data_IF_204172326896
#
_entry.id   IF_204172326896
#
_cell.length_a   1.000
_cell.length_b   1.000
_cell.length_c   1.000
_cell.angle_alpha   90.00
_cell.angle_beta   90.00
_cell.angle_gamma   90.00
#
_symmetry.space_group_name_H-M   'P 1'
#
loop_
_entity.id
_entity.type
_entity.pdbx_description
1 polymer ?
#
# COMPACT_ATOMS: atom_id res chain seq x y z
N UNK A 1 2.61 18.36 -23.54
CA UNK A 1 3.36 18.10 -24.84
C UNK A 1 4.73 16.83 -24.38
N UNK A 2 5.12 16.03 -24.72
CA UNK A 2 5.92 15.95 -25.06
C UNK A 2 7.56 16.56 -25.27
N UNK A 3 8.50 16.45 -24.28
CA UNK A 3 9.67 17.80 -24.99
C UNK A 3 10.67 17.17 -25.98
N UNK A 4 10.57 17.77 -26.88
CA UNK A 4 11.72 17.63 -27.86
C UNK A 4 12.93 17.17 -27.70
N UNK A 5 13.50 16.16 -28.01
CA UNK A 5 14.80 15.91 -27.68
C UNK A 5 15.83 16.91 -27.10
N UNK A 6 15.36 18.08 -28.38
CA UNK A 6 16.37 18.82 -27.88
C UNK A 6 16.45 19.80 -26.67
N UNK A 7 15.15 19.66 -26.17
CA UNK A 7 14.89 20.54 -24.83
C UNK A 7 15.24 19.56 -23.05
N UNK A 8 16.01 18.52 -23.29
CA UNK A 8 16.51 18.14 -22.15
C UNK A 8 17.50 19.11 -21.53
N UNK A 9 17.60 18.95 -20.23
CA UNK A 9 18.16 19.93 -19.14
C UNK A 9 19.79 19.30 -19.72
N UNK A 10 20.64 19.51 -19.51
CA UNK A 10 22.25 19.26 -19.40
C UNK A 10 22.39 18.22 -17.64
N UNK A 11 23.18 17.98 -17.71
CA UNK A 11 23.16 17.15 -16.38
C UNK A 11 23.51 17.99 -15.48
N UNK A 12 24.58 18.69 -15.67
CA UNK A 12 24.73 19.73 -14.50
C UNK A 12 23.39 20.77 -14.30
N UNK A 13 22.83 21.07 -15.09
CA UNK A 13 21.34 21.66 -14.84
C UNK A 13 20.18 20.57 -13.98
N UNK A 14 20.46 19.37 -14.64
CA UNK A 14 19.69 18.31 -13.68
C UNK A 14 20.04 18.09 -12.53
N UNK A 15 20.99 18.42 -12.15
CA UNK A 15 21.92 18.08 -10.73
C UNK A 15 21.70 19.27 -9.68
N UNK A 16 21.77 20.54 -10.63
CA UNK A 16 20.96 21.98 -9.41
C UNK A 16 20.01 21.86 -9.55
N UNK A 17 18.72 21.22 -10.54
CA UNK A 17 17.67 21.40 -10.14
C UNK A 17 17.22 20.19 -9.03
N UNK A 18 17.59 18.90 -8.95
CA UNK A 18 17.45 17.88 -7.59
C UNK A 18 18.33 19.09 -5.97
N UNK A 19 19.23 19.50 -6.35
CA UNK A 19 20.11 19.80 -4.85
C UNK A 19 19.04 21.44 -4.86
N UNK A 20 18.68 21.60 -5.46
CA UNK A 20 17.82 22.98 -5.15
C UNK A 20 16.22 22.20 -4.88
N UNK A 21 15.51 21.67 -4.73
CA UNK A 21 14.20 20.69 -4.62
C UNK A 21 14.37 19.91 -3.15
N UNK A 22 15.97 19.34 -2.91
CA UNK A 22 16.11 19.16 -2.03
C UNK A 22 16.24 19.69 -0.61
N UNK A 23 17.00 20.98 -0.65
CA UNK A 23 17.28 21.65 -0.05
C UNK A 23 16.00 22.83 0.46
N UNK A 24 15.59 23.01 -0.10
CA UNK A 24 14.02 23.95 -0.53
C UNK A 24 12.61 23.51 -0.05
N UNK A 25 12.68 22.06 -0.61
CA UNK A 25 11.40 21.59 -0.82
C UNK A 25 11.19 20.92 0.55
N UNK A 26 9.96 21.82 1.62
CA UNK A 26 9.61 20.79 2.82
C UNK A 26 9.50 19.56 3.36
N UNK A 27 9.53 18.84 1.67
CA UNK A 27 8.76 17.46 1.38
C UNK A 27 9.86 16.48 1.91
N UNK A 28 11.02 17.23 1.72
CA UNK A 28 12.14 16.17 2.38
C UNK A 28 13.04 16.95 3.38
N UNK A 29 12.44 17.31 4.33
CA UNK A 29 12.90 17.69 5.73
C UNK A 29 13.25 16.44 6.59
N UNK A 30 14.31 16.41 6.99
CA UNK A 30 14.82 15.65 7.91
C UNK A 30 15.08 13.68 7.14
N UNK A 31 15.35 14.25 5.77
CA UNK A 31 15.03 12.87 5.05
C UNK A 31 16.48 12.77 4.47
N UNK A 32 17.43 11.98 5.00
CA UNK A 32 18.74 11.43 4.85
C UNK A 32 19.03 10.57 3.18
N UNK A 33 19.60 11.12 2.25
CA UNK A 33 20.36 10.22 1.50
C UNK A 33 21.58 9.96 1.67
N UNK A 34 22.25 8.79 1.27
CA UNK A 34 23.59 8.44 1.43
C UNK A 34 24.51 8.36 -0.01
N UNK A 35 23.84 9.51 -0.85
CA UNK A 35 24.24 9.96 -2.10
C UNK A 35 23.92 11.00 -2.55
N UNK A 36 24.62 11.56 -3.70
CA UNK A 36 25.00 12.94 -4.27
C UNK A 36 23.51 12.87 -5.27
N UNK A 37 23.21 14.21 -5.78
CA UNK A 37 22.40 14.29 -6.56
C UNK A 37 23.02 14.01 -8.16
N UNK A 38 24.49 14.20 -8.27
CA UNK A 38 24.92 13.39 -9.46
C UNK A 38 25.34 12.28 -9.52
N UNK A 39 25.25 11.42 -8.59
CA UNK A 39 24.69 9.96 -8.34
C UNK A 39 23.54 9.80 -9.02
N UNK A 40 22.74 10.37 -8.63
CA UNK A 40 20.99 10.45 -9.06
C UNK A 40 20.91 10.90 -11.06
N UNK A 41 21.71 11.51 -11.53
CA UNK A 41 21.47 12.20 -12.79
C UNK A 41 22.92 11.28 -13.49
N UNK A 42 23.86 10.68 -12.70
CA UNK A 42 24.91 9.89 -13.86
C UNK A 42 24.03 8.14 -14.26
N UNK A 43 23.03 7.39 -12.82
CA UNK A 43 22.51 6.57 -13.03
C UNK A 43 21.50 6.28 -13.41
N UNK A 44 20.08 7.49 -13.57
CA UNK A 44 19.26 7.77 -14.46
C UNK A 44 19.61 7.44 -16.05
N UNK A 45 18.91 7.15 -16.73
CA UNK A 45 18.53 6.99 -18.17
C UNK A 45 18.97 8.57 -18.91
N UNK A 46 19.22 8.32 -19.82
CA UNK A 46 19.22 9.61 -20.79
C UNK A 46 17.80 10.35 -21.29
N UNK A 47 16.54 9.22 -21.32
CA UNK A 47 15.05 9.40 -21.08
C UNK A 47 15.12 9.78 -19.85
N UNK A 48 14.05 10.06 -19.38
CA UNK A 48 13.25 10.41 -18.07
C UNK A 48 11.75 10.14 -18.24
N UNK A 49 11.02 8.52 -18.35
CA UNK A 49 9.71 8.62 -18.63
C UNK A 49 9.07 8.83 -17.49
N UNK A 50 7.59 9.11 -17.66
CA UNK A 50 6.84 9.93 -16.88
C UNK A 50 6.36 8.27 -16.22
N UNK A 51 5.99 8.39 -14.96
CA UNK A 51 4.83 8.02 -13.98
C UNK A 51 3.73 8.81 -13.21
N UNK A 52 2.67 9.24 -14.14
CA UNK A 52 1.68 10.06 -13.62
C UNK A 52 1.20 9.55 -12.57
N UNK A 53 0.68 8.11 -12.81
CA UNK A 53 -0.23 7.60 -11.41
C UNK A 53 0.66 7.22 -10.16
N UNK A 54 2.30 7.10 -9.79
CA UNK A 54 3.18 7.04 -9.12
C UNK A 54 3.02 8.32 -8.55
N UNK A 55 3.62 9.01 -9.33
CA UNK A 55 3.72 10.25 -9.28
C UNK A 55 2.65 10.97 -8.14
N UNK A 56 1.79 11.36 -9.16
CA UNK A 56 -0.16 11.78 -8.20
C UNK A 56 -0.05 11.02 -6.88
N UNK A 57 -0.14 9.64 -7.10
CA UNK A 57 -0.15 9.13 -5.78
C UNK A 57 0.28 9.63 -4.44
N UNK A 58 1.72 9.69 -5.14
CA UNK A 58 2.57 9.78 -3.90
C UNK A 58 2.30 11.17 -3.63
N UNK A 59 2.15 12.34 -4.23
CA UNK A 59 1.83 13.56 -3.44
C UNK A 59 0.42 13.54 -3.51
N UNK A 60 -0.40 13.19 -3.46
CA UNK A 60 -2.05 13.03 -2.67
C UNK A 60 -1.67 12.50 -1.77
N UNK A 61 -1.40 11.15 -1.26
CA UNK A 61 -0.67 10.90 -0.04
C UNK A 61 0.23 11.57 1.04
N UNK A 62 1.27 12.30 0.75
CA UNK A 62 1.61 12.80 0.84
C UNK A 62 1.16 13.94 1.56
N UNK A 63 0.00 15.02 0.83
CA UNK A 63 -0.92 15.79 1.69
C UNK A 63 -1.53 14.97 2.86
N UNK A 64 -2.19 13.93 1.90
CA UNK A 64 -3.36 13.21 2.95
C UNK A 64 -2.66 13.35 4.45
N UNK A 65 -1.51 12.64 4.38
CA UNK A 65 -1.16 12.25 5.80
C UNK A 65 -0.32 13.48 6.40
N UNK A 66 0.00 14.63 6.08
CA UNK A 66 0.28 15.60 6.60
C UNK A 66 -1.01 17.26 6.98
N UNK A 67 -2.38 16.30 6.82
CA UNK A 67 -3.32 17.10 7.06
C UNK A 67 -4.87 17.57 6.15
N UNK A 68 -4.63 17.11 5.26
CA UNK A 68 -5.55 17.55 3.83
C UNK A 68 -6.29 15.95 4.38
N UNK A 69 -6.40 15.08 4.95
CA UNK A 69 -7.70 13.63 5.42
C UNK A 69 -8.35 14.14 5.60
N UNK A 70 -9.83 13.64 5.69
CA UNK A 70 -11.22 13.84 6.00
C UNK A 70 -11.11 13.70 7.98
N UNK A 71 -10.32 12.53 8.33
CA UNK A 71 -10.40 12.20 9.46
C UNK A 71 -9.12 12.82 10.69
N UNK A 72 -7.97 13.27 9.77
CA UNK A 72 -6.37 13.86 10.10
C UNK A 72 -6.04 12.51 10.72
N UNK A 73 -6.26 11.43 9.71
CA UNK A 73 -5.49 10.33 9.47
C UNK A 73 -6.22 9.66 8.28
N UNK A 74 -5.09 8.66 7.80
CA UNK A 74 -5.57 8.20 6.23
C UNK A 74 -6.12 6.71 7.05
N UNK A 75 -6.75 6.21 6.60
CA UNK A 75 -6.97 4.55 7.22
C UNK A 75 -7.43 3.65 5.41
N UNK A 76 -7.00 2.60 5.40
CA UNK A 76 -7.46 2.28 4.25
C UNK A 76 -6.87 0.54 5.13
N UNK A 77 -7.75 -0.52 3.73
CA UNK A 77 -7.36 -2.10 4.04
C UNK A 77 -7.02 -2.62 2.91
N UNK A 78 -6.58 -3.87 2.61
CA UNK A 78 -6.24 -4.57 1.44
C UNK A 78 -7.14 -5.22 0.91
N UNK A 79 -6.90 -4.74 -0.68
CA UNK A 79 -7.82 -5.28 -1.74
C UNK A 79 -6.83 -6.35 -2.41
N UNK A 80 -7.90 -7.51 -2.55
CA UNK A 80 -7.46 -8.62 -3.22
C UNK A 80 -7.76 -8.35 -4.67
N UNK A 81 -8.73 -8.03 -5.09
CA UNK A 81 -8.84 -7.48 -6.33
C UNK A 81 -8.71 -6.38 -6.93
N UNK A 82 -8.96 -6.10 -8.00
CA UNK A 82 -9.08 -4.53 -8.78
C UNK A 82 -10.55 -3.87 -8.57
N UNK A 83 -11.36 -4.78 -8.53
CA UNK A 83 -12.95 -4.42 -8.42
C UNK A 83 -13.14 -3.94 -6.82
N UNK A 84 -12.54 -5.11 -6.11
CA UNK A 84 -12.52 -4.66 -5.09
C UNK A 84 -12.03 -3.22 -4.05
N UNK A 85 -10.43 -2.48 -4.61
CA UNK A 85 -10.08 -1.54 -4.25
C UNK A 85 -11.32 -0.53 -5.28
N UNK A 86 -11.61 -0.81 -6.52
CA UNK A 86 -12.86 0.37 -7.02
C UNK A 86 -13.63 0.88 -6.31
N UNK A 87 -14.26 -0.40 -5.50
CA UNK A 87 -15.52 -0.32 -4.46
C UNK A 87 -14.82 0.47 -3.01
N UNK A 88 -13.56 0.35 -3.09
CA UNK A 88 -12.80 1.04 -1.72
C UNK A 88 -13.15 2.73 -1.91
N UNK A 89 -12.61 3.06 -3.41
CA UNK A 89 -12.98 4.65 -4.13
C UNK A 89 -14.09 5.06 -3.66
N UNK A 90 -15.41 4.14 -4.49
CA UNK A 90 -16.79 4.57 -4.22
C UNK A 90 -17.39 4.49 -2.82
N UNK A 91 -16.59 3.78 -2.05
CA UNK A 91 -17.19 4.38 -0.42
C UNK A 91 -16.41 5.11 0.05
N UNK A 92 -15.33 6.09 -0.87
CA UNK A 92 -15.36 7.26 0.05
C UNK A 92 -13.69 7.33 0.79
N UNK A 93 -12.69 5.83 0.49
CA UNK A 93 -11.83 5.57 1.48
C UNK A 93 -10.78 6.54 0.41
N UNK A 94 -9.55 6.94 1.26
CA UNK A 94 -8.83 8.05 0.70
C UNK A 94 -7.22 7.66 0.40
N UNK A 95 -6.99 5.69 0.70
CA UNK A 95 -5.90 5.11 0.09
C UNK A 95 -6.17 3.59 -0.12
N UNK A 96 -5.64 3.10 -0.70
CA UNK A 96 -5.72 1.50 -1.16
C UNK A 96 -4.38 1.24 -0.03
N UNK A 97 -4.49 -0.04 0.51
CA UNK A 97 -3.37 -0.84 1.21
C UNK A 97 -3.81 -2.32 0.01
N UNK A 98 -2.38 -2.28 -0.47
CA UNK A 98 -2.24 -3.71 -0.78
C UNK A 98 -1.01 -5.06 -0.34
N UNK A 99 -1.39 -5.62 0.53
CA UNK A 99 -1.23 -6.58 1.16
C UNK A 99 -0.17 -7.57 0.75
N UNK A 100 1.07 -7.93 1.03
CA UNK A 100 1.82 -9.11 0.60
C UNK A 100 1.13 -10.64 0.86
N UNK A 101 0.35 -10.27 2.38
CA UNK A 101 0.13 -11.57 2.70
C UNK A 101 -1.15 -12.03 1.90
N UNK A 102 -1.93 -10.83 1.39
CA UNK A 102 -3.25 -10.93 0.42
C UNK A 102 -2.90 -11.74 -1.12
N UNK A 103 -1.82 -11.41 -1.13
CA UNK A 103 -1.08 -11.62 -2.70
C UNK A 103 -0.48 -13.09 -2.52
N UNK A 104 0.10 -12.92 -1.67
CA UNK A 104 0.62 -14.51 -1.46
C UNK A 104 -0.36 -15.77 -1.29
N UNK A 105 -1.21 -15.24 -1.05
CA UNK A 105 -2.85 -16.05 0.06
C UNK A 105 -3.75 -16.45 -1.61
N UNK A 106 -3.83 -15.12 -2.47
CA UNK A 106 -4.39 -15.50 -3.81
C UNK A 106 -4.52 -14.51 -4.57
N UNK A 107 -3.29 -13.63 -4.90
CA UNK A 107 -3.23 -13.00 -5.97
C UNK A 107 -1.46 -13.01 -6.74
N UNK A 108 -1.01 -13.79 -6.40
CA UNK A 108 0.53 -13.79 -6.90
C UNK A 108 0.83 -14.47 -8.31
N UNK A 109 1.35 -14.27 -8.72
CA UNK A 109 2.38 -14.78 -10.49
C UNK A 109 2.51 -15.77 -10.33
N UNK A 110 2.76 -16.71 -9.85
CA UNK A 110 2.72 -18.19 -9.37
C UNK A 110 1.63 -18.97 -9.53
N UNK A 111 0.72 -18.58 -9.58
CA UNK A 111 -0.50 -19.12 -9.62
C UNK A 111 -0.80 -20.18 -8.33
N UNK A 112 -0.59 -19.77 -7.68
CA UNK A 112 -1.01 -20.60 -5.99
C UNK A 112 -1.00 -20.14 -4.93
N UNK A 113 -1.26 -20.91 -3.83
CA UNK A 113 -1.54 -20.29 -2.42
C UNK A 113 -0.42 -20.31 -1.69
N UNK A 114 0.14 -19.27 -1.43
CA UNK A 114 1.33 -19.43 -0.13
C UNK A 114 0.91 -19.00 1.02
N UNK A 115 1.73 -19.11 2.22
CA UNK A 115 1.55 -18.22 3.34
C UNK A 115 2.45 -17.72 2.74
N UNK A 116 2.36 -16.23 3.83
CA UNK A 116 2.96 -15.12 3.94
C UNK A 116 5.08 -15.19 4.07
N UNK A 117 5.76 -16.03 3.48
CA UNK A 117 6.92 -16.53 3.41
C UNK A 117 7.51 -16.10 2.40
N UNK A 118 7.15 -14.77 1.41
CA UNK A 118 8.24 -14.25 0.35
C UNK A 118 8.55 -15.63 -0.54
N UNK A 119 7.47 -16.54 -1.03
CA UNK A 119 7.59 -17.51 -1.71
C UNK A 119 6.95 -17.47 -2.88
N UNK A 120 6.30 -15.95 -3.29
CA UNK A 120 5.55 -15.73 -4.52
C UNK A 120 6.95 -14.83 -5.29
N UNK A 121 6.78 -15.17 -6.77
CA UNK A 121 7.97 -13.78 -7.51
C UNK A 121 7.50 -12.30 -7.18
N UNK A 122 8.77 -12.21 -6.68
CA UNK A 122 8.99 -10.87 -6.52
C UNK A 122 8.36 -9.24 -7.59
N UNK A 123 7.50 -9.87 -8.95
CA UNK A 123 6.83 -9.15 -9.16
C UNK A 123 5.57 -9.17 -9.30
N UNK A 124 4.90 -9.87 -8.26
CA UNK A 124 3.27 -10.04 -7.84
C UNK A 124 2.82 -9.03 -7.44
N UNK A 125 3.26 -8.38 -6.29
CA UNK A 125 2.42 -7.02 -5.71
C UNK A 125 2.99 -5.67 -6.63
N UNK A 126 3.96 -5.64 -7.91
CA UNK A 126 3.72 -4.42 -8.82
C UNK A 126 2.79 -4.76 -9.66
N UNK A 127 2.46 -5.94 -10.14
CA UNK A 127 1.53 -7.00 -11.14
C UNK A 127 -0.02 -6.61 -10.47
N UNK A 128 -0.19 -6.67 -9.25
CA UNK A 128 -1.62 -6.15 -8.35
C UNK A 128 -1.49 -4.72 -8.65
N UNK A 129 -0.54 -3.99 -8.14
CA UNK A 129 -1.08 -2.30 -8.77
C UNK A 129 -0.85 -2.21 -9.48
N UNK A 130 -0.74 -2.58 -10.74
CA UNK A 130 -1.14 -2.40 -11.87
C UNK A 130 -2.34 -2.65 -12.45
N UNK A 131 -2.96 -4.08 -12.13
CA UNK A 131 -4.40 -4.22 -12.23
C UNK A 131 -5.21 -3.07 -11.40
N UNK A 132 -4.68 -2.43 -10.14
CA UNK A 132 -5.85 -1.50 -9.37
C UNK A 132 -6.06 -0.90 -10.30
N UNK A 133 -4.76 0.18 -10.67
CA UNK A 133 -4.51 1.37 -11.61
C UNK A 133 -5.22 1.08 -12.80
N UNK A 134 -4.86 -0.07 -13.45
CA UNK A 134 -5.42 0.22 -15.45
C UNK A 134 -7.23 -0.23 -14.65
N UNK A 135 -7.74 -0.45 -13.39
CA UNK A 135 -9.44 -0.71 -13.23
C UNK A 135 -9.62 0.90 -12.95
N UNK A 136 -8.47 1.39 -12.06
CA UNK A 136 -9.51 2.90 -11.72
C UNK A 136 -9.41 3.56 -12.96
N UNK A 137 -8.31 3.50 -14.10
CA UNK A 137 -8.39 4.20 -15.23
C UNK A 137 -9.83 3.86 -16.54
N UNK A 138 -10.18 2.66 -16.20
CA UNK A 138 -11.13 2.37 -16.74
C UNK A 138 -12.68 2.65 -16.16
N UNK A 139 -12.62 2.94 -14.33
CA UNK A 139 -13.84 3.46 -13.58
C UNK A 139 -13.71 4.90 -14.34
N UNK A 140 -12.15 6.01 -14.17
CA UNK A 140 -12.42 7.14 -14.67
C UNK A 140 -13.22 7.52 -15.92
N UNK A 141 -12.05 6.75 -16.99
CA UNK A 141 -12.74 6.83 -18.35
C UNK A 141 -13.96 6.37 -18.52
N UNK A 142 -15.07 5.72 -17.56
CA UNK A 142 -16.55 5.61 -17.76
C UNK A 142 -17.37 7.02 -17.19
N UNK A 143 -16.64 7.24 -16.34
CA UNK A 143 -17.31 8.51 -15.59
C UNK A 143 -17.23 9.82 -16.54
N UNK A 144 -15.83 9.81 -17.22
CA UNK A 144 -15.27 10.66 -17.80
C UNK A 144 -16.22 11.02 -19.10
N UNK A 145 -16.20 9.49 -19.82
CA UNK A 145 -17.41 9.17 -21.02
C UNK A 145 -18.93 9.76 -20.54
N UNK A 146 -19.55 9.50 -19.42
CA UNK A 146 -20.70 9.97 -19.08
C UNK A 146 -20.96 11.95 -18.94
N UNK A 147 -19.67 12.22 -19.04
CA UNK A 147 -19.55 13.87 -18.82
C UNK A 147 -19.39 14.48 -17.38
N UNK A 148 -19.19 12.95 -16.35
CA UNK A 148 -19.04 13.76 -14.95
C UNK A 148 -17.94 14.63 -14.89
N UNK A 149 -17.33 15.57 -14.31
CA UNK A 149 -16.34 16.35 -14.44
C UNK A 149 -15.98 16.63 -12.92
N UNK A 150 -14.61 16.96 -12.51
CA UNK A 150 -14.10 17.07 -11.41
C UNK A 150 -14.88 18.44 -10.80
N UNK A 151 -15.42 17.95 -9.40
CA UNK A 151 -16.13 19.02 -9.01
C UNK A 151 -17.51 18.85 -8.90
N UNK A 152 -18.17 17.98 -9.86
CA UNK A 152 -19.80 17.94 -10.04
C UNK A 152 -19.97 16.48 -8.49
N UNK A 153 -20.84 16.34 -7.93
CA UNK A 153 -21.12 15.88 -7.19
C UNK A 153 -21.33 14.73 -7.02
N UNK A 154 -21.36 13.80 -8.32
CA UNK A 154 -21.53 12.34 -8.79
C UNK A 154 -19.85 12.21 -8.80
N UNK A 155 -18.66 13.24 -8.95
CA UNK A 155 -17.14 12.98 -9.48
C UNK A 155 -16.71 11.84 -7.92
N UNK A 156 -16.01 10.58 -8.52
CA UNK A 156 -15.96 9.96 -8.16
C UNK A 156 -14.56 10.23 -8.02
N UNK A 157 -13.08 10.21 -7.74
CA UNK A 157 -11.40 10.31 -7.57
C UNK A 157 -11.12 8.65 -7.53
N UNK A 158 -11.38 7.82 -8.82
CA UNK A 158 -10.92 6.53 -8.50
C UNK A 158 -9.54 6.24 -8.39
N UNK A 159 -8.66 7.27 -8.48
CA UNK A 159 -6.94 6.97 -8.45
C UNK A 159 -6.60 7.62 -7.16
N UNK A 160 -7.11 6.24 -6.20
CA UNK A 160 -6.58 6.62 -5.10
C UNK A 160 -4.94 6.16 -4.93
N UNK A 161 -4.31 6.63 -4.08
CA UNK A 161 -2.99 6.54 -3.46
C UNK A 161 -3.16 4.94 -2.93
N UNK A 162 -1.90 4.18 -3.48
CA UNK A 162 -1.75 3.04 -3.04
C UNK A 162 -0.61 2.71 -2.31
N UNK A 163 -0.99 2.20 -1.66
CA UNK A 163 1.09 1.74 -0.73
C UNK A 163 0.63 0.24 -0.15
N UNK A 164 2.27 -0.22 -0.85
CA UNK A 164 2.18 -1.50 -1.52
C UNK A 164 3.14 -2.44 -0.68
N UNK A 165 2.92 -3.49 -0.45
CA UNK A 165 3.97 -4.56 0.56
C UNK A 165 5.12 -4.56 -0.46
N UNK A 166 6.46 -4.39 0.17
CA UNK A 166 7.78 -4.85 -0.79
C UNK A 166 8.31 -5.83 0.23
N UNK A 167 7.62 -6.56 1.07
CA UNK A 167 8.39 -7.57 2.15
C UNK A 167 9.82 -7.06 2.51
N UNK A 168 10.45 -8.09 3.01
CA UNK A 168 12.02 -8.10 2.98
C UNK A 168 12.82 -7.43 2.13
N UNK A 169 12.52 -6.84 0.85
CA UNK A 169 12.90 -6.41 -0.63
C UNK A 169 13.06 -7.76 -1.37
N UNK A 170 13.03 -9.42 -1.12
CA UNK A 170 13.00 -10.35 -1.96
C UNK A 170 14.56 -10.45 -2.12
N UNK A 171 15.67 -10.19 -1.14
CA UNK A 171 16.94 -10.40 -1.30
C UNK A 171 17.86 -8.77 -0.60
N UNK A 172 18.99 -8.37 -1.13
CA UNK A 172 20.02 -7.25 -0.45
C UNK A 172 19.44 -5.92 -1.21
N UNK A 173 20.38 -5.08 -1.41
CA UNK A 173 19.90 -3.46 -1.66
C UNK A 173 20.01 -3.62 -3.18
N UNK A 174 20.10 -4.10 -3.97
CA UNK A 174 19.82 -4.33 -5.80
C UNK A 174 18.34 -4.88 -5.64
N UNK A 175 17.72 -5.76 -5.18
CA UNK A 175 16.81 -6.30 -5.03
C UNK A 175 15.65 -5.48 -4.54
N UNK A 176 16.15 -4.93 -3.62
CA UNK A 176 15.13 -3.76 -3.01
C UNK A 176 14.78 -2.32 -4.14
N UNK A 177 16.37 -2.20 -4.78
CA UNK A 177 16.72 -0.96 -6.04
C UNK A 177 15.56 -1.39 -6.90
N UNK A 178 15.44 -2.56 -7.44
CA UNK A 178 14.72 -3.31 -8.67
C UNK A 178 13.11 -3.16 -8.57
N UNK A 179 13.36 -4.01 -7.27
CA UNK A 179 11.30 -3.71 -6.72
C UNK A 179 11.08 -2.25 -6.89
N UNK A 180 11.83 -1.67 -6.24
CA UNK A 180 11.17 0.12 -5.77
C UNK A 180 11.05 0.77 -7.30
N UNK A 181 11.90 0.11 -7.99
CA UNK A 181 11.52 0.48 -9.36
C UNK A 181 10.28 -0.04 -9.93
N UNK A 182 10.08 -1.31 -9.97
CA UNK A 182 8.88 -2.01 -10.74
C UNK A 182 7.35 -1.46 -9.85
N UNK A 183 7.81 -1.14 -8.52
CA UNK A 183 6.34 -0.38 -7.69
C UNK A 183 6.15 0.66 -8.48
N UNK A 184 7.06 1.28 -8.31
CA UNK A 184 6.65 3.04 -9.18
C UNK A 184 6.25 2.77 -10.70
N UNK A 185 6.91 2.14 -11.27
CA UNK A 185 6.62 1.80 -12.82
C UNK A 185 4.87 1.06 -12.70
N UNK A 186 4.23 0.22 -12.12
CA UNK A 186 3.35 -0.59 -11.54
C UNK A 186 2.48 0.89 -10.87
N UNK A 187 2.84 2.00 -10.66
CA UNK A 187 2.18 2.96 -10.56
C UNK A 187 1.57 3.23 -8.80
N UNK A 188 2.60 2.93 -7.87
CA UNK A 188 2.54 2.81 -6.57
C UNK A 188 2.81 4.09 -5.83
N UNK A 189 2.00 4.59 -4.97
CA UNK A 189 2.21 5.80 -4.56
C UNK A 189 3.12 6.25 -3.05
N UNK A 190 2.82 4.54 -2.36
CA UNK A 190 3.81 4.34 -1.27
C UNK A 190 4.08 2.87 -1.25
N UNK A 191 5.55 2.70 -0.88
CA UNK A 191 6.25 1.28 -0.41
C UNK A 191 6.26 0.45 0.63
N UNK A 192 6.64 -0.23 1.82
CA UNK A 192 7.07 -0.31 2.74
C UNK A 192 7.92 -1.55 2.61
N UNK A 193 8.95 -1.24 3.08
CA UNK A 193 9.83 -2.39 3.71
C UNK A 193 10.03 -2.51 4.99
N UNK A 194 10.40 -3.99 5.07
CA UNK A 194 11.03 -4.67 6.37
C UNK A 194 12.14 -4.99 6.77
N UNK A 195 12.48 -5.17 8.08
CA UNK A 195 14.18 -5.23 8.33
C UNK A 195 14.26 -6.71 9.00
N UNK A 196 13.06 -7.83 8.06
CA UNK A 196 13.76 -9.29 8.12
C UNK A 196 14.83 -9.86 7.08
N UNK A 197 15.37 -11.06 7.26
CA UNK A 197 16.06 -11.82 6.36
C UNK A 197 15.27 -12.15 5.34
N UNK A 198 15.42 -11.82 4.28
CA UNK A 198 14.54 -11.94 2.85
C UNK A 198 14.11 -13.97 2.77
N UNK A 199 15.36 -14.47 3.06
CA UNK A 199 15.88 -16.23 2.48
C UNK A 199 14.81 -16.75 3.51
N UNK A 200 14.50 -15.96 4.86
CA UNK A 200 13.79 -16.98 6.04
C UNK A 200 12.34 -16.18 6.36
N UNK A 201 12.18 -14.89 5.57
CA UNK A 201 11.14 -14.09 6.00
C UNK A 201 9.90 -14.80 6.29
N UNK A 202 9.00 -14.13 7.62
CA UNK A 202 7.65 -14.77 8.20
C UNK A 202 6.69 -13.60 8.11
N UNK A 203 5.53 -13.67 7.93
CA UNK A 203 4.42 -12.78 8.51
C UNK A 203 4.55 -12.03 9.93
N UNK A 204 4.64 -10.85 10.00
CA UNK A 204 4.75 -10.56 11.38
C UNK A 204 4.42 -11.45 12.58
N UNK A 205 2.84 -11.61 12.27
CA UNK A 205 2.55 -12.48 13.52
C UNK A 205 3.10 -13.82 13.52
N UNK A 206 3.96 -14.47 12.67
CA UNK A 206 4.86 -15.44 12.63
C UNK A 206 5.96 -16.07 13.62
N UNK A 207 5.94 -16.83 14.28
CA UNK A 207 7.55 -17.39 14.49
C UNK A 207 8.45 -17.38 13.99
N UNK A 208 10.04 -17.52 14.62
CA UNK A 208 11.01 -17.67 13.53
C UNK A 208 11.36 -16.53 12.49
N UNK A 209 11.05 -15.21 12.96
CA UNK A 209 11.72 -13.97 12.46
C UNK A 209 13.28 -14.32 12.80
N UNK A 210 13.53 -13.75 11.56
CA UNK A 210 15.25 -13.05 11.35
C UNK A 210 15.37 -11.72 11.02
N UNK A 211 16.19 -10.91 11.99
CA UNK A 211 16.06 -9.83 11.79
C UNK A 211 17.82 -9.63 11.09
N UNK A 212 17.63 -8.16 9.70
CA UNK A 212 18.74 -8.43 8.85
C UNK A 212 19.50 -7.13 10.31
N UNK A 213 20.76 -6.97 10.17
CA UNK A 213 21.64 -5.90 10.77
C UNK A 213 20.61 -3.75 10.84
N UNK A 214 20.42 -3.46 11.98
CA UNK A 214 20.07 -1.84 11.67
C UNK A 214 20.78 -1.73 10.15
N UNK A 215 21.99 -1.59 10.37
CA UNK A 215 22.72 -0.87 9.27
C UNK A 215 21.97 -1.61 7.93
N UNK A 216 21.92 -2.69 7.65
CA UNK A 216 21.77 -3.48 6.31
C UNK A 216 19.82 -2.90 6.20
N UNK A 217 19.49 -2.61 7.02
CA UNK A 217 18.01 -2.52 6.81
C UNK A 217 17.84 -0.80 6.59
N UNK A 218 18.56 0.02 6.94
CA UNK A 218 18.64 1.22 6.68
C UNK A 218 19.12 1.39 5.17
N UNK A 219 19.93 0.80 5.13
CA UNK A 219 20.74 0.55 3.40
C UNK A 219 19.99 -0.10 2.53
N UNK A 220 19.05 -1.15 2.72
CA UNK A 220 17.85 -1.12 1.72
C UNK A 220 16.55 0.78 1.49
N UNK A 221 16.35 0.42 2.64
CA UNK A 221 15.35 2.25 2.70
C UNK A 221 16.18 3.11 1.61
N UNK A 222 17.57 3.33 1.69
CA UNK A 222 18.40 4.27 0.99
C UNK A 222 17.88 3.61 -0.36
N UNK A 223 18.50 2.58 -0.54
CA UNK A 223 18.19 2.03 -1.96
C UNK A 223 16.76 2.17 -2.39
N UNK A 224 15.96 1.96 -1.28
CA UNK A 224 14.47 2.38 -2.13
C UNK A 224 14.54 3.86 -2.35
N UNK A 225 15.06 4.80 -1.69
CA UNK A 225 14.90 6.07 -1.93
C UNK A 225 15.85 6.47 -3.17
N UNK A 226 16.63 6.16 -3.37
CA UNK A 226 18.11 6.08 -4.41
C UNK A 226 17.05 5.80 -5.59
N UNK A 227 16.17 4.81 -5.56
CA UNK A 227 15.45 4.36 -6.89
C UNK A 227 14.35 4.60 -6.97
N UNK A 228 13.63 5.76 -5.99
CA UNK A 228 12.75 6.72 -6.38
C UNK A 228 13.12 7.71 -6.79
N UNK A 229 14.23 8.37 -6.41
CA UNK A 229 15.00 9.71 -7.02
C UNK A 229 15.63 9.76 -8.55
N UNK A 230 16.45 7.92 -8.64
CA UNK A 230 16.21 7.40 -10.18
C UNK A 230 15.02 8.05 -11.05
N UNK A 231 14.23 7.10 -10.85
CA UNK A 231 12.59 7.15 -11.51
C UNK A 231 12.08 7.98 -11.33
N UNK A 232 12.41 10.01 -10.86
CA UNK A 232 11.91 10.84 -10.73
C UNK A 232 10.59 11.19 -9.84
N UNK A 233 10.41 10.25 -9.04
CA UNK A 233 9.14 9.95 -8.42
C UNK A 233 9.04 10.08 -6.96
N UNK A 234 8.06 11.06 -5.73
CA UNK A 234 8.36 11.63 -4.63
C UNK A 234 7.68 10.23 -3.89
N UNK A 235 8.06 9.27 -4.31
CA UNK A 235 7.56 7.93 -3.71
C UNK A 235 7.29 7.84 -1.94
N UNK A 236 6.62 7.89 -1.05
CA UNK A 236 6.20 7.60 -0.19
C UNK A 236 6.78 6.09 0.19
N UNK A 237 8.03 6.55 1.90
CA UNK A 237 8.60 5.49 2.13
C UNK A 237 8.52 5.24 2.93
N UNK A 238 7.95 3.66 3.71
CA UNK A 238 7.51 3.10 5.06
C UNK A 238 8.54 2.37 5.74
N UNK A 239 9.39 2.37 6.67
CA UNK A 239 10.10 1.49 7.01
C UNK A 239 9.44 0.98 8.33
N UNK A 240 9.20 -1.09 7.95
CA UNK A 240 8.71 -1.22 9.03
C UNK A 240 9.76 -2.30 9.85
N UNK A 241 9.91 -2.11 11.11
CA UNK A 241 10.47 -3.45 11.76
C UNK A 241 10.02 -4.29 12.46
N UNK A 242 10.17 -5.57 12.54
CA UNK A 242 9.63 -6.82 13.56
C UNK A 242 10.43 -7.04 14.75
N UNK A 243 11.08 -5.87 15.50
CA UNK A 243 11.80 -6.33 16.11
C UNK A 243 10.57 -6.52 17.78
N UNK A 244 9.43 -6.35 17.83
CA UNK A 244 8.89 -6.37 18.75
C UNK A 244 8.43 -7.71 19.36
N UNK A 245 9.05 -8.92 17.82
CA UNK A 245 8.60 -10.15 18.37
C UNK A 245 9.72 -11.04 17.73
N UNK A 246 10.91 -10.64 17.12
CA UNK A 246 11.69 -10.91 16.63
C UNK A 246 12.75 -11.13 17.41
N UNK A 247 13.39 -12.75 17.80
CA UNK A 247 14.54 -13.23 19.03
C UNK A 247 15.42 -13.47 17.57
N UNK A 248 15.86 -13.74 16.97
CA UNK A 248 17.15 -13.73 16.08
C UNK A 248 17.71 -12.85 14.79
N UNK A 249 18.88 -12.62 14.46
CA UNK A 249 19.77 -11.70 14.26
C UNK A 249 20.72 -12.45 13.58
N UNK A 250 20.86 -11.56 11.88
CA UNK A 250 21.83 -12.93 11.27
C UNK A 250 23.39 -12.48 11.57
N UNK A 251 23.55 -11.21 12.32
CA UNK A 251 25.07 -10.66 12.64
C UNK A 251 24.96 -9.91 13.74
N UNK A 252 26.37 -9.91 14.32
CA UNK A 252 26.44 -9.50 16.04
C UNK A 252 27.21 -8.21 15.71
N UNK A 253 28.14 -7.68 14.69
CA UNK A 253 28.64 -6.51 14.91
C UNK A 253 28.21 -4.95 14.48
N UNK A 254 26.82 -5.00 14.23
CA UNK A 254 26.02 -3.58 14.36
C UNK A 254 25.79 -3.37 15.51
N UNK A 255 26.68 -1.74 15.48
CA UNK A 255 26.49 -0.96 17.09
C UNK A 255 25.39 -0.86 17.56
N UNK A 256 24.26 -0.73 16.42
CA UNK A 256 23.08 -0.76 16.96
C UNK A 256 22.31 -2.34 17.63
N UNK A 257 22.69 -3.00 17.63
CA UNK A 257 22.28 -4.11 17.71
C UNK A 257 22.81 -4.87 18.73
N UNK A 258 24.02 -4.20 19.69
CA UNK A 258 24.86 -4.90 20.54
C UNK A 258 24.39 -5.11 21.82
N UNK A 259 23.27 -3.96 22.02
CA UNK A 259 22.65 -4.08 23.75
C UNK A 259 21.82 -5.21 23.67
N UNK A 260 21.08 -5.84 22.52
CA UNK A 260 19.85 -6.54 22.53
C UNK A 260 20.44 -7.94 22.10
N UNK A 261 21.77 -8.89 21.73
CA UNK A 261 22.31 -9.41 21.83
C UNK A 261 22.18 -10.49 22.96
N UNK A 262 21.94 -11.72 22.89
CA UNK A 262 22.01 -13.08 24.32
C UNK A 262 23.31 -12.91 24.67
N UNK A 263 23.87 -13.46 23.40
CA UNK A 263 25.50 -14.22 23.41
C UNK A 263 25.20 -15.54 22.86
N UNK A 264 23.84 -15.70 22.78
CA UNK A 264 23.49 -17.53 22.28
C UNK A 264 23.57 -17.36 21.05
N UNK A 265 23.51 -18.17 20.25
CA UNK A 265 24.06 -18.89 18.49
C UNK A 265 22.30 -19.85 18.39
N UNK A 266 22.22 -20.05 17.23
CA UNK A 266 21.03 -21.29 16.57
C UNK A 266 22.08 -22.13 16.28
N UNK A 267 21.74 -22.80 15.96
CA UNK A 267 21.93 -24.56 14.83
C UNK A 267 22.34 -24.08 13.23
N UNK A 268 21.78 -22.84 12.80
CA UNK A 268 21.61 -22.16 11.66
C UNK A 268 22.94 -21.05 12.03
N UNK A 269 23.00 -20.65 13.09
CA UNK A 269 24.51 -19.95 13.30
C UNK A 269 23.55 -18.48 13.63
N UNK A 270 22.46 -18.31 13.51
CA UNK A 270 21.88 -16.85 14.23
C UNK A 270 22.15 -16.82 15.15
N UNK A 271 22.12 -15.55 15.58
CA UNK A 271 22.37 -14.71 17.16
C UNK A 271 20.86 -14.73 17.76
N UNK A 272 20.58 -14.95 18.65
CA UNK A 272 19.54 -14.31 19.59
C UNK A 272 19.41 -13.19 20.00
N UNK A 273 18.41 -12.39 20.11
CA UNK A 273 18.37 -11.12 20.56
C UNK A 273 17.33 -11.08 21.37
N UNK A 274 17.48 -9.66 22.81
CA UNK A 274 15.90 -9.35 23.12
C UNK A 274 15.12 -8.79 22.41
N UNK A 275 14.17 -9.00 22.17
CA UNK A 275 13.10 -9.05 21.44
C UNK A 275 12.00 -7.53 22.09
N UNK A 276 11.00 -6.87 21.76
CA UNK A 276 10.33 -6.33 22.77
C UNK A 276 10.47 -4.63 22.33
N UNK A 277 9.98 -3.76 23.20
CA UNK A 277 9.92 -2.44 22.95
C UNK A 277 11.32 -1.64 22.95
N UNK A 278 11.89 -1.92 23.53
CA UNK A 278 13.59 -1.40 23.72
C UNK A 278 14.26 -1.46 22.14
N UNK A 279 14.28 -2.92 21.43
CA UNK A 279 14.64 -2.64 20.53
C UNK A 279 13.77 -2.40 19.48
N UNK A 280 12.48 -2.47 18.87
CA UNK A 280 11.80 -1.84 18.27
C UNK A 280 12.18 -0.12 18.05
N UNK A 281 12.46 0.41 19.48
CA UNK A 281 12.35 1.57 19.08
C UNK A 281 13.86 2.06 19.05
N UNK A 282 15.03 1.31 19.34
CA UNK A 282 16.45 1.27 18.55
C UNK A 282 16.33 1.59 17.12
N UNK A 283 15.82 0.65 16.27
CA UNK A 283 15.36 0.46 15.13
C UNK A 283 14.45 1.19 14.64
N UNK A 284 13.46 1.70 15.16
CA UNK A 284 12.60 2.92 14.62
C UNK A 284 13.12 4.19 14.64
N UNK A 285 14.13 4.63 15.74
CA UNK A 285 14.56 5.56 15.33
C UNK A 285 15.93 5.68 14.51
N UNK A 286 16.28 4.87 14.44
CA UNK A 286 17.52 4.53 13.07
C UNK A 286 16.89 4.19 11.83
N UNK A 287 15.67 4.31 11.67
CA UNK A 287 14.87 3.88 10.06
C UNK A 287 14.47 5.72 10.49
N UNK A 288 14.12 6.24 11.19
CA UNK A 288 13.31 7.44 11.09
C UNK A 288 14.09 8.52 10.16
N UNK A 289 15.40 8.81 9.67
CA UNK A 289 16.33 9.15 8.75
C UNK A 289 16.08 9.26 7.42
N UNK A 290 16.09 7.86 7.21
CA UNK A 290 15.76 7.34 5.93
C UNK A 290 14.31 6.79 5.02
N UNK A 291 13.20 7.15 6.03
CA UNK A 291 11.73 6.92 5.31
C UNK A 291 11.25 7.99 5.58
N UNK A 292 10.06 7.75 5.24
CA UNK A 292 8.93 8.81 5.30
C UNK A 292 7.93 8.95 6.62
N UNK A 293 7.54 7.99 6.82
CA UNK A 293 7.07 6.99 8.07
C UNK A 293 7.69 5.79 8.54
N UNK A 294 7.37 6.06 9.90
CA UNK A 294 8.29 4.56 10.68
C UNK A 294 7.09 3.74 11.27
N UNK A 295 7.06 2.52 11.18
CA UNK A 295 6.42 1.51 11.52
C UNK A 295 6.85 0.29 12.46
N UNK A 296 6.30 0.05 13.60
CA UNK A 296 6.61 -1.37 14.76
C UNK A 296 5.32 -2.38 14.16
N UNK A 297 5.79 -3.46 13.71
CA UNK A 297 4.89 -4.71 13.68
C UNK A 297 4.63 -5.03 15.23
N UNK A 298 3.53 -5.36 15.42
CA UNK A 298 2.81 -5.46 16.81
C UNK A 298 2.06 -6.79 17.11
N UNK A 299 2.35 -7.87 18.24
CA UNK A 299 1.48 -8.96 18.03
C UNK A 299 0.38 -8.50 19.01
N UNK A 300 -0.35 -7.36 19.31
CA UNK A 300 -1.35 -7.37 20.07
C UNK A 300 -2.06 -5.38 20.28
N UNK A 301 -3.15 -5.70 20.00
CA UNK A 301 -3.90 -3.82 19.91
C UNK A 301 -3.17 -3.04 21.16
N UNK A 302 -2.06 -2.33 21.84
CA UNK A 302 -1.64 -1.96 22.83
C UNK A 302 -1.18 -0.49 22.59
N UNK A 303 -1.85 0.03 22.91
CA UNK A 303 -1.83 1.54 22.63
C UNK A 303 -0.83 2.43 23.63
N UNK A 304 -0.62 1.47 24.63
CA UNK A 304 0.31 1.85 25.66
C UNK A 304 2.00 1.72 24.84
N UNK A 305 1.81 0.45 24.43
CA UNK A 305 3.09 0.36 23.61
C UNK A 305 3.07 1.20 22.23
N UNK A 306 2.33 1.08 21.57
CA UNK A 306 1.95 2.19 20.49
C UNK A 306 2.75 3.87 20.89
N UNK A 307 2.08 4.42 21.97
CA UNK A 307 2.49 5.68 23.15
C UNK A 307 4.15 5.64 22.98
N UNK A 308 4.46 4.57 23.61
CA UNK A 308 6.12 5.14 23.65
C UNK A 308 7.03 5.21 22.49
N UNK A 309 6.52 4.11 21.96
CA UNK A 309 7.33 4.16 20.80
C UNK A 309 7.33 5.20 19.78
N UNK A 310 5.97 5.64 19.91
CA UNK A 310 6.01 7.20 18.81
C UNK A 310 6.86 8.67 19.84
N UNK A 311 6.67 8.31 20.99
CA UNK A 311 7.52 9.21 21.71
C UNK A 311 9.00 9.16 21.45
N UNK A 312 9.79 8.30 21.65
CA UNK A 312 10.75 8.13 21.32
C UNK A 312 11.30 8.28 19.89
N UNK A 313 10.55 7.89 19.11
CA UNK A 313 11.02 8.68 17.65
C UNK A 313 10.82 9.85 17.59
N UNK A 314 9.80 10.48 18.46
CA UNK A 314 9.56 11.65 18.05
C UNK A 314 10.57 12.93 19.06
N UNK A 315 11.29 12.22 19.86
CA UNK A 315 12.26 12.84 20.95
C UNK A 315 13.52 13.19 19.65
N UNK A 316 13.54 11.72 18.68
CA UNK A 316 14.96 11.57 17.79
C UNK A 316 14.70 12.37 16.53
N UNK A 317 13.59 12.05 16.17
CA UNK A 317 13.16 13.31 15.01
C UNK A 317 11.47 13.77 14.89
N UNK A 318 11.83 15.18 15.21
CA UNK A 318 10.69 15.29 15.57
C UNK A 318 9.52 16.13 14.05
N UNK A 319 8.16 15.44 14.37
CA UNK A 319 7.00 15.61 13.59
C UNK A 319 7.06 13.97 12.61
N UNK A 320 8.14 12.95 12.88
CA UNK A 320 8.10 12.20 12.35
C UNK A 320 6.71 11.17 11.72
N UNK A 321 6.36 11.07 11.05
CA UNK A 321 4.98 10.55 10.67
C UNK A 321 5.41 8.88 11.14
N UNK A 322 4.24 8.30 11.81
CA UNK A 322 4.20 7.12 11.79
C UNK A 322 2.96 6.52 11.20
N UNK A 323 3.40 4.76 11.34
CA UNK A 323 2.20 4.16 10.42
C UNK A 323 1.86 2.80 11.68
N UNK A 324 0.52 2.31 11.14
CA UNK A 324 0.12 1.38 12.00
C UNK A 324 -1.03 0.16 11.34
N UNK A 325 -0.53 -1.16 11.42
CA UNK A 325 -1.33 -1.92 11.26
C UNK A 325 -2.49 -2.41 12.32
N UNK A 326 -3.76 -2.44 12.08
CA UNK A 326 -4.90 -2.71 12.81
C UNK A 326 -5.22 -3.99 12.17
N UNK A 327 -4.18 -4.90 12.58
CA UNK A 327 -4.20 -6.25 12.18
C UNK A 327 -5.35 -7.28 12.70
N UNK A 328 -6.03 -8.14 11.43
CA UNK A 328 -6.63 -9.01 11.21
C UNK A 328 -6.33 -10.35 12.41
N UNK A 329 -4.91 -10.27 13.08
CA UNK A 329 -4.48 -11.16 13.80
C UNK A 329 -4.81 -10.94 15.21
N UNK A 330 -4.94 -9.91 15.44
CA UNK A 330 -5.18 -9.18 17.26
C UNK A 330 -6.83 -10.04 16.99
N UNK A 331 -6.81 -10.51 18.37
CA UNK A 331 -8.03 -10.97 18.87
C UNK A 331 -8.66 -9.59 19.54
N UNK A 332 -9.61 -8.14 18.80
CA UNK A 332 -9.73 -7.26 19.19
C UNK A 332 -10.43 -7.34 20.80
N UNK A 333 -11.73 -8.25 20.29
CA UNK A 333 -12.28 -8.13 21.63
C UNK A 333 -11.86 -8.67 22.96
N UNK A 334 -11.10 -9.46 22.81
CA UNK A 334 -10.03 -10.47 24.07
C UNK A 334 -9.26 -9.43 24.68
N UNK A 335 -8.48 -8.20 23.59
CA UNK A 335 -7.75 -7.15 24.28
C UNK A 335 -8.50 -5.76 24.51
N UNK A 336 -9.67 -5.48 24.21
CA UNK A 336 -10.25 -4.45 24.43
C UNK A 336 -11.36 -4.61 24.16
N UNK A 337 -11.88 -3.41 25.31
CA UNK A 337 -13.65 -2.96 25.23
C UNK A 337 -14.01 -2.78 23.88
N UNK A 338 -15.74 -2.62 24.35
CA UNK A 338 -16.31 -1.83 22.60
C UNK A 338 -15.34 -0.23 22.75
N UNK A 339 -15.53 0.70 23.72
CA UNK A 339 -15.02 1.76 23.71
C UNK A 339 -13.80 1.98 23.33
N UNK A 340 -12.86 1.09 23.94
CA UNK A 340 -11.28 1.41 23.50
C UNK A 340 -11.10 0.90 22.20
N UNK A 341 -11.74 0.20 21.84
CA UNK A 341 -12.11 -0.45 19.77
C UNK A 341 -12.88 0.71 19.24
N UNK A 342 -13.28 1.33 19.68
CA UNK A 342 -14.24 2.43 19.22
C UNK A 342 -13.11 3.54 18.66
N UNK A 343 -12.81 4.16 20.14
CA UNK A 343 -11.39 5.20 19.66
C UNK A 343 -9.92 4.75 19.13
N UNK A 344 -9.70 3.98 19.32
CA UNK A 344 -8.72 3.11 18.68
C UNK A 344 -7.74 3.69 17.75
N UNK A 345 -8.02 4.02 16.38
CA UNK A 345 -7.46 4.34 15.41
C UNK A 345 -7.26 6.23 15.90
N UNK A 346 -8.36 6.83 16.60
CA UNK A 346 -8.05 8.27 16.83
C UNK A 346 -7.08 8.69 17.84
N UNK A 347 -6.52 7.72 19.16
CA UNK A 347 -6.32 7.67 19.49
C UNK A 347 -4.61 7.31 19.16
N UNK A 348 -4.68 6.62 18.34
CA UNK A 348 -3.50 6.71 17.28
C UNK A 348 -2.71 7.81 16.64
N UNK A 349 -3.96 8.39 15.88
CA UNK A 349 -3.87 9.72 15.14
C UNK A 349 -3.51 10.77 15.72
N UNK A 350 -3.95 10.82 17.87
CA UNK A 350 -3.22 11.91 18.52
C UNK A 350 -1.87 11.56 18.52
N UNK A 351 -1.19 10.00 18.53
CA UNK A 351 -0.01 9.38 18.79
C UNK A 351 0.78 10.38 17.53
N UNK A 352 0.65 10.39 16.07
CA UNK A 352 1.33 10.78 14.86
C UNK A 352 1.21 9.84 14.19
N UNK A 353 0.37 8.63 14.45
CA UNK A 353 -0.15 7.30 13.64
C UNK A 353 -0.90 7.90 12.69
N UNK A 354 -0.27 8.36 11.28
CA UNK A 354 -1.14 9.25 10.05
C UNK A 354 -1.45 8.23 8.84
N UNK A 355 -0.77 7.11 8.83
CA UNK A 355 -1.51 6.30 7.84
C UNK A 355 -2.05 4.76 8.67
N UNK A 356 -3.07 3.96 8.40
CA UNK A 356 -3.28 3.19 9.82
C UNK A 356 -4.62 2.69 8.44
N UNK A 357 -4.00 1.44 8.42
CA UNK A 357 -4.89 -0.05 7.61
C UNK A 357 -4.89 -1.14 8.35
N UNK A 358 -5.67 -1.60 7.88
CA UNK A 358 -6.34 -3.21 7.88
C UNK A 358 -5.78 -3.86 6.96
N UNK A 359 -4.69 -4.56 7.16
CA UNK A 359 -3.78 -5.80 6.35
C UNK A 359 -4.56 -6.43 5.62
N UNK A 360 -5.46 -7.50 6.35
CA UNK A 360 -6.32 -8.66 5.31
C UNK A 360 -7.89 -8.43 5.48
N UNK A 361 -8.36 -6.94 5.75
CA UNK A 361 -9.55 -7.01 6.05
C UNK A 361 -10.20 -7.46 4.31
N UNK A 362 -10.15 -7.27 2.92
CA UNK A 362 -10.24 -7.62 1.98
C UNK A 362 -10.83 -9.18 1.79
N UNK A 363 -9.56 -9.80 2.16
CA UNK A 363 -9.79 -11.27 1.88
C UNK A 363 -10.41 -12.11 2.90
N UNK A 364 -10.73 -11.55 4.43
CA UNK A 364 -11.87 -11.95 5.16
C UNK A 364 -12.64 -11.40 4.95
N UNK A 365 -13.15 -10.60 3.97
CA UNK A 365 -14.63 -9.93 3.71
C UNK A 365 -15.26 -10.90 2.67
N UNK A 366 -14.01 -11.27 1.66
CA UNK A 366 -14.46 -12.13 0.36
C UNK A 366 -14.75 -13.52 1.01
N UNK A 367 -13.43 -14.01 1.53
CA UNK A 367 -13.92 -15.53 2.08
C UNK A 367 -14.82 -15.61 2.94
N UNK A 368 -15.06 -14.81 3.46
CA UNK A 368 -16.56 -15.32 5.08
C UNK A 368 -17.50 -14.97 4.33
N UNK A 369 -18.20 -13.92 3.20
CA UNK A 369 -19.06 -13.88 2.56
C UNK A 369 -19.08 -15.14 1.53
N UNK A 370 -18.09 -15.55 0.68
CA UNK A 370 -18.08 -16.45 0.26
C UNK A 370 -18.46 -17.70 0.68
N UNK A 371 -18.09 -18.43 2.03
CA UNK A 371 -18.34 -18.92 2.75
C UNK A 371 -19.62 -19.29 3.04
N UNK A 372 -20.38 -18.12 3.68
CA UNK A 372 -21.96 -18.05 4.13
C UNK A 372 -22.82 -18.77 3.16
N UNK A 373 -22.35 -18.00 2.20
CA UNK A 373 -23.37 -18.03 0.62
C UNK A 373 -23.53 -19.47 0.37
N UNK A 374 -22.17 -19.80 0.17
CA UNK A 374 -22.29 -21.83 -0.83
C UNK A 374 -22.47 -22.45 0.33
N UNK A 375 -22.46 -22.33 1.72
CA UNK A 375 -22.82 -23.13 2.93
C UNK A 375 -24.48 -23.04 2.86
N UNK A 376 -24.96 -22.26 2.88
CA UNK A 376 -26.76 -21.65 2.72
C UNK A 376 -27.07 -22.29 1.49
N UNK A 377 -26.24 -21.98 0.22
CA UNK A 377 -26.79 -22.70 -0.48
C UNK A 377 -26.65 -23.93 -1.21
N UNK A 378 -25.34 -24.77 -0.34
CA UNK A 378 -25.12 -25.91 -0.38
C UNK A 378 -26.53 -26.89 0.40
N UNK A 379 -27.44 -26.10 1.53
CA UNK A 379 -28.03 -26.68 2.53
C UNK A 379 -29.50 -26.37 2.09
N UNK A 380 -29.85 -26.04 1.01
CA UNK A 380 -31.11 -26.05 0.49
C UNK A 380 -31.58 -24.62 0.20
N UNK A 381 -31.42 -23.25 0.80
CA UNK A 381 -31.89 -22.39 1.51
C UNK A 381 -31.83 -21.53 -0.34
N UNK A 382 -30.96 -22.03 -0.95
CA UNK A 382 -31.49 -21.58 -2.62
C UNK A 382 -31.33 -19.86 -2.95
N UNK A 383 -31.70 -19.74 -3.95
CA UNK A 383 -31.89 -18.25 -4.35
C UNK A 383 -32.73 -17.40 -3.41
N UNK A 384 -33.61 -17.68 -2.58
CA UNK A 384 -34.05 -16.89 -1.39
C UNK A 384 -32.90 -16.54 -0.67
N UNK A 385 -31.76 -17.07 -0.44
CA UNK A 385 -30.18 -16.76 0.56
C UNK A 385 -29.79 -16.21 -0.60
N UNK A 386 -29.37 -15.91 -2.15
CA UNK A 386 -29.15 -14.72 -2.87
C UNK A 386 -29.39 -13.88 -2.77
N UNK A 387 -30.92 -13.76 -2.78
CA UNK A 387 -31.88 -12.68 -2.84
C UNK A 387 -31.85 -11.39 -1.46
N UNK A 388 -31.90 -12.12 -0.37
CA UNK A 388 -31.57 -11.65 0.81
C UNK A 388 -30.36 -11.06 1.26
N UNK A 389 -29.18 -12.15 0.81
CA UNK A 389 -27.99 -11.59 1.10
C UNK A 389 -27.27 -10.76 0.32
N UNK A 390 -27.48 -11.01 -1.03
CA UNK A 390 -26.85 -10.14 -2.04
C UNK A 390 -27.92 -8.97 -3.05
N UNK A 391 -28.94 -9.48 -2.84
CA UNK A 391 -29.63 -8.89 -3.74
C UNK A 391 -30.58 -7.63 -3.44
N UNK A 392 -31.34 -7.45 -2.32
CA UNK A 392 -31.48 -7.13 -1.80
C UNK A 392 -30.76 -5.85 -0.94
N UNK A 393 -29.63 -6.10 -0.30
CA UNK A 393 -28.55 -5.17 0.51
C UNK A 393 -27.85 -4.71 -0.74
N UNK A 394 -27.66 -5.11 -2.05
CA UNK A 394 -27.04 -4.07 -3.24
C UNK A 394 -28.00 -3.37 -3.30
N UNK A 395 -29.21 -3.41 -3.19
CA UNK A 395 -30.15 -2.70 -4.10
C UNK A 395 -30.50 -1.44 -2.97
N UNK A 396 -30.25 -1.73 -1.64
CA UNK A 396 -30.46 -0.79 -0.32
C UNK A 396 -29.29 -0.06 -0.01
N UNK A 397 -27.97 -0.53 -0.79
CA UNK A 397 -26.84 0.06 -1.35
C UNK A 397 -26.78 1.59 -2.27
N UNK A 398 -27.69 1.30 -2.88
CA UNK A 398 -27.51 2.56 -3.99
C UNK A 398 -27.83 3.75 -3.19
N UNK A 399 -28.43 4.01 -2.42
CA UNK A 399 -28.67 5.22 -1.72
C UNK A 399 -27.35 5.78 -0.88
N UNK A 400 -26.17 4.60 -0.80
CA UNK A 400 -24.76 4.94 -0.61
C UNK A 400 -23.96 5.48 -1.73
N UNK A 401 -24.42 5.21 -2.69
CA UNK A 401 -23.39 5.13 -4.29
C UNK A 401 -23.10 4.20 -4.78
N UNK A 402 -23.36 2.62 -3.90
CA UNK A 402 -23.30 1.36 -4.98
C UNK A 402 -24.03 1.60 -5.78
N UNK A 403 -23.66 1.16 -7.23
CA UNK A 403 -24.08 0.90 -8.37
C UNK A 403 -23.88 0.02 -9.28
N UNK A 404 -23.38 -1.21 -8.64
CA UNK A 404 -22.73 -2.89 -8.83
C UNK A 404 -23.75 -3.89 -9.19
N UNK A 405 -24.58 -3.43 -8.56
CA UNK A 405 -26.36 -3.73 -9.22
C UNK A 405 -26.60 -3.91 -10.85
N UNK A 406 -25.84 -2.94 -11.71
CA UNK A 406 -25.68 -2.66 -13.06
C UNK A 406 -24.53 -2.86 -13.31
N UNK A 407 -24.14 -4.17 -13.08
CA UNK A 407 -23.02 -4.72 -13.27
C UNK A 407 -22.01 -4.69 -14.68
N UNK A 408 -23.20 -5.13 -15.85
CA UNK A 408 -22.44 -4.32 -17.36
C UNK A 408 -22.31 -2.89 -17.44
N UNK A 409 -22.73 -2.27 -17.38
CA UNK A 409 -22.14 -0.72 -17.07
C UNK A 409 -21.40 -0.42 -16.26
N UNK A 410 -21.25 -1.28 -14.74
CA UNK A 410 -19.87 -0.97 -13.78
C UNK A 410 -19.02 -0.92 -14.67
N UNK A 411 -18.74 -1.87 -15.32
CA UNK A 411 -17.30 -2.76 -16.14
C UNK A 411 -17.20 -2.25 -17.66
N UNK A 412 -17.68 -1.41 -17.96
CA UNK A 412 -17.89 -0.20 -18.93
C UNK A 412 -18.83 -0.88 -20.29
N UNK A 413 -19.66 -1.87 -20.10
CA UNK A 413 -20.41 -2.06 -21.20
C UNK A 413 -20.80 -0.77 -22.12
N UNK A 414 -21.80 0.26 -21.89
CA UNK A 414 -22.03 1.39 -22.22
C UNK A 414 -20.58 2.45 -22.62
N UNK A 415 -19.34 2.39 -22.32
CA UNK A 415 -17.97 2.98 -22.60
C UNK A 415 -18.14 2.10 -24.11
N UNK A 416 -17.93 1.14 -24.29
CA UNK A 416 -17.82 0.49 -25.89
C UNK A 416 -19.04 0.38 -26.75
N UNK A 417 -20.00 0.72 -26.13
CA UNK A 417 -21.23 1.13 -26.83
C UNK A 417 -20.98 2.43 -27.84
N UNK A 418 -20.38 3.09 -27.17
CA UNK A 418 -20.09 4.68 -27.31
C UNK A 418 -18.48 4.33 -27.95
N UNK A 419 -17.62 3.47 -27.87
CA UNK A 419 -16.02 3.50 -29.02
C UNK A 419 -16.90 3.19 -30.10
N UNK A 420 -17.35 1.84 -30.06
CA UNK A 420 -18.33 1.26 -31.09
C UNK A 420 -18.80 2.09 -32.33
N UNK A 421 -19.75 2.97 -31.50
CA UNK A 421 -20.57 4.13 -31.91
C UNK A 421 -19.98 5.30 -32.93
N UNK A 422 -18.68 5.46 -32.15
CA UNK A 422 -17.19 7.06 -32.78
C UNK A 422 -16.79 6.26 -34.05
N UNK A 423 -16.32 4.71 -33.90
CA UNK A 423 -15.54 3.88 -34.79
C UNK A 423 -16.59 4.37 -35.96
N UNK A 424 -17.90 3.90 -35.89
CA UNK A 424 -18.77 3.83 -36.94
C UNK A 424 -19.35 4.92 -37.48
N UNK A 425 -18.88 5.91 -37.22
CA UNK A 425 -19.18 7.10 -37.88
C UNK A 425 -20.61 7.60 -37.20
N UNK A 426 -21.31 7.31 -35.71
CA UNK A 426 -21.80 7.85 -35.25
C UNK A 426 -23.44 7.01 -35.17
N UNK A 427 -23.97 5.88 -35.71
CA UNK A 427 -24.34 4.95 -35.46
C UNK A 427 -23.58 3.73 -35.44
N UNK A 428 -24.66 2.69 -34.39
CA UNK A 428 -24.40 1.11 -34.78
C UNK A 428 -25.82 0.37 -33.85
N UNK A 429 -25.55 -0.53 -34.68
CA UNK A 429 -26.75 -1.58 -34.41
C UNK A 429 -26.39 -2.84 -33.17
N UNK A 430 -25.02 -2.90 -33.06
CA UNK A 430 -24.47 -3.72 -32.17
C UNK A 430 -24.21 -3.34 -30.50
N UNK A 431 -24.72 -1.81 -30.07
CA UNK A 431 -24.93 -1.88 -28.70
C UNK A 431 -25.24 -2.73 -27.84
N UNK A 432 -24.66 -3.03 -26.61
CA UNK A 432 -24.66 -4.11 -25.69
C UNK A 432 -25.84 -3.98 -24.71
N UNK A 433 -25.90 -2.55 -23.97
CA UNK A 433 -26.92 -1.84 -23.59
C UNK A 433 -28.20 -2.08 -23.85
N UNK A 434 -27.88 -1.53 -24.69
CA UNK A 434 -30.04 -1.15 -25.34
C UNK A 434 -30.59 -2.77 -25.58
N UNK A 435 -31.66 -2.77 -25.18
CA UNK A 435 -32.27 -4.14 -25.14
C UNK A 435 -31.92 -5.19 -23.90
N UNK A 436 -30.75 -4.85 -23.45
CA UNK A 436 -30.61 -5.50 -22.31
C UNK A 436 -31.74 -5.43 -20.97
N UNK A 437 -31.49 -6.92 -20.37
CA UNK A 437 -31.95 -6.92 -19.39
C UNK A 437 -31.34 -6.31 -18.08
N UNK A 438 -30.33 -5.05 -18.40
CA UNK A 438 -30.37 -4.39 -17.31
C UNK A 438 -30.71 -3.02 -17.23
N UNK A 439 -31.24 -2.95 -18.95
CA UNK A 439 -31.88 -1.59 -18.58
C UNK A 439 -33.01 -1.55 -18.75
N UNK A 440 -33.72 -3.09 -19.03
CA UNK A 440 -35.31 -3.21 -18.28
C UNK A 440 -35.47 -3.55 -16.86
N UNK A 441 -34.60 -3.87 -16.29
CA UNK A 441 -34.86 -4.99 -14.90
C UNK A 441 -34.29 -3.84 -13.85
N UNK A 442 -33.10 -3.16 -14.03
CA UNK A 442 -32.22 -2.54 -12.85
C UNK A 442 -32.13 -1.14 -12.89
N UNK A 443 -33.05 -0.33 -13.31
CA UNK A 443 -33.17 0.93 -12.96
C UNK A 443 -34.11 1.52 -12.34
#
# INVERSE_FOLDING_TARGET
MPQSLNQQLSREQQIAALEKDWAQNPRWKGVKRGYSAADVVRLRGSLQPEHTLAQRGAEVLWNKINGDSKKGYVNAFGAISAGQAMQQAKAGLEAVYLSGWQVAADGNTSETMYPDQSLYAYDSVPTMVRRINNTFKRADEIQWGKGVNPGDKEFIDYFLPIVADAEAGFGGVLNAFELMKNMIQAGAAGVHFEDQLAAVKKCGHMGGKVLVPTREACEKLISARFAADVMGVPTIILARTDAEAANLITSNHDANDQAFLTGERTQEGFYRVKNGLEQSISRGVAYAPYADLVWCETGVPDIGFAREFAQAVHAASPGKLLSYNCSPSFNWKKNLNDSQIASFQEDLSALGYKFQFITLAGIHINWYNSFQFAHAYANGEGMKHYVNMVQEPEFAAREKGYTFVSHQQEVGAGYFDDVTTVIQGGSSSVKALTGSTEEEQFH
#
